data_IF_633942973019
#
_entry.id   IF_633942973019
#
_cell.length_a   1.000
_cell.length_b   1.000
_cell.length_c   1.000
_cell.angle_alpha   90.00
_cell.angle_beta   90.00
_cell.angle_gamma   90.00
#
_symmetry.space_group_name_H-M   'P 1'
#
loop_
_entity.id
_entity.type
_entity.pdbx_description
1 polymer ?
#
# COMPACT_ATOMS: atom_id res chain seq x y z
N UNK A 1 9.17 -15.49 18.90
CA UNK A 1 7.80 -15.74 18.71
C UNK A 1 8.40 -14.67 17.23
N UNK A 2 7.32 -14.86 16.07
CA UNK A 2 7.58 -13.47 14.99
C UNK A 2 7.00 -12.45 15.57
N UNK A 3 7.11 -11.30 15.42
CA UNK A 3 6.45 -9.90 15.77
C UNK A 3 6.23 -9.38 14.24
N UNK A 4 5.04 -9.53 14.04
CA UNK A 4 4.19 -8.55 13.11
C UNK A 4 3.70 -7.76 13.45
N UNK A 5 3.67 -6.31 12.76
CA UNK A 5 2.94 -5.16 12.57
C UNK A 5 2.39 -5.21 11.07
N UNK A 6 0.84 -4.52 11.31
CA UNK A 6 -0.34 -4.00 10.70
C UNK A 6 0.36 -2.44 10.33
N UNK A 7 0.12 -2.37 9.20
CA UNK A 7 0.28 -0.70 8.70
C UNK A 7 -0.85 -0.41 7.56
N UNK A 8 -1.32 0.56 8.65
CA UNK A 8 -2.81 0.78 7.18
C UNK A 8 -2.77 2.60 6.98
N UNK A 9 -1.37 2.76 6.31
CA UNK A 9 -1.44 4.36 5.41
C UNK A 9 -2.57 4.38 5.07
N UNK A 10 -3.17 5.92 4.90
CA UNK A 10 -4.05 6.58 4.26
C UNK A 10 -3.47 7.83 3.24
N UNK A 11 -3.65 7.63 2.05
CA UNK A 11 -3.12 8.51 1.18
C UNK A 11 -4.13 9.62 1.08
N UNK A 12 -4.12 10.62 0.35
CA UNK A 12 -5.42 11.70 -0.34
C UNK A 12 -5.30 11.96 -1.50
N UNK A 13 -4.91 10.43 -2.27
CA UNK A 13 -5.32 10.36 -3.68
C UNK A 13 -6.25 9.25 -3.79
N UNK A 14 -7.31 9.74 -4.58
CA UNK A 14 -8.26 8.17 -4.52
C UNK A 14 -8.83 7.96 -6.27
N UNK A 15 -8.40 9.32 -6.60
CA UNK A 15 -8.05 9.07 -8.80
C UNK A 15 -7.71 8.86 -9.30
N UNK A 16 -6.56 9.46 -9.16
CA UNK A 16 -5.80 8.83 -10.49
C UNK A 16 -5.12 7.83 -10.03
N UNK A 17 -5.28 6.86 -11.11
CA UNK A 17 -4.87 5.33 -10.58
C UNK A 17 -2.97 5.48 -10.94
N UNK A 18 -2.61 6.04 -12.01
CA UNK A 18 -1.47 6.33 -11.97
C UNK A 18 -0.12 6.59 -10.90
N UNK A 19 -0.83 7.56 -9.79
CA UNK A 19 -0.62 7.62 -8.30
C UNK A 19 -0.67 6.51 -7.75
N UNK A 20 -1.84 5.57 -7.54
CA UNK A 20 -1.70 4.82 -6.68
C UNK A 20 -1.32 3.60 -6.91
N UNK A 21 -1.24 3.18 -8.48
CA UNK A 21 -0.17 2.11 -8.97
C UNK A 21 1.20 2.65 -8.36
N UNK A 22 1.98 3.73 -8.68
CA UNK A 22 3.38 3.90 -8.19
C UNK A 22 3.10 3.91 -7.12
N UNK A 23 2.59 4.21 -5.62
CA UNK A 23 2.20 4.12 -4.34
C UNK A 23 2.43 2.75 -4.08
N UNK A 24 1.37 1.70 -4.82
CA UNK A 24 1.66 0.57 -4.74
C UNK A 24 2.47 -0.73 -4.52
N UNK A 25 3.39 0.03 -5.78
CA UNK A 25 4.53 -0.66 -6.76
C UNK A 25 5.97 -0.39 -5.58
N UNK A 26 6.20 0.60 -4.81
CA UNK A 26 6.56 0.56 -4.28
C UNK A 26 6.70 0.09 -2.90
N UNK A 27 5.39 -0.55 -2.70
CA UNK A 27 5.51 -1.10 -1.15
C UNK A 27 5.80 -2.71 -1.55
N UNK A 28 5.19 -3.20 -2.99
CA UNK A 28 5.74 -4.30 -3.62
C UNK A 28 7.09 -4.64 -3.64
N UNK A 29 8.04 -3.62 -3.64
CA UNK A 29 9.38 -3.83 -4.03
C UNK A 29 10.44 -4.13 -2.57
N UNK A 30 9.39 -4.25 -1.41
CA UNK A 30 9.57 -4.27 -0.13
C UNK A 30 10.10 -5.98 0.09
N UNK A 31 10.86 -6.51 0.13
CA UNK A 31 10.82 -8.23 0.44
C UNK A 31 10.09 -8.80 1.60
N UNK A 32 10.49 -8.02 2.93
CA UNK A 32 10.07 -8.18 3.96
C UNK A 32 8.71 -7.30 4.53
N UNK A 33 7.73 -6.95 3.47
CA UNK A 33 6.76 -6.47 3.36
C UNK A 33 5.53 -7.25 2.78
N UNK A 34 4.34 -7.30 2.96
CA UNK A 34 3.54 -7.78 2.47
C UNK A 34 2.26 -6.68 2.11
N UNK A 35 2.15 -6.62 0.89
CA UNK A 35 0.53 -6.02 0.75
C UNK A 35 -0.52 -6.80 1.02
N UNK A 36 -1.30 -6.52 1.82
CA UNK A 36 -3.03 -7.31 2.45
C UNK A 36 -3.41 -6.79 1.29
N UNK A 37 -4.08 -5.63 1.10
CA UNK A 37 -5.36 -5.22 0.31
C UNK A 37 -4.62 -3.87 0.23
N UNK A 38 -5.38 -2.62 -0.68
CA UNK A 38 -5.39 -1.27 -1.13
C UNK A 38 -6.84 -1.38 -1.65
N UNK A 39 -7.17 0.02 -1.15
CA UNK A 39 -8.80 0.33 -2.07
C UNK A 39 -8.41 2.01 -1.94
N UNK A 40 -9.34 2.23 -3.26
CA UNK A 40 -9.11 3.87 -3.69
C UNK A 40 -10.54 4.14 -3.73
N UNK A 41 -11.17 5.73 -3.14
CA UNK A 41 -12.73 5.80 -3.43
C UNK A 41 -12.30 6.80 -4.63
N UNK A 42 -13.23 6.79 -5.66
CA UNK A 42 -13.70 7.52 -6.58
C UNK A 42 -13.77 9.05 -6.44
#
# INVERSE_FOLDING_TARGET
MLRLVECVPNFSEGRNKEVIEKIIDEVRKHRDVKLLDYSSDP
#
